data_IF_314747048050
#
_entry.id   IF_314747048050
#
_cell.length_a   1.000
_cell.length_b   1.000
_cell.length_c   1.000
_cell.angle_alpha   90.00
_cell.angle_beta   90.00
_cell.angle_gamma   90.00
#
_symmetry.space_group_name_H-M   'P 1'
#
loop_
_entity.id
_entity.type
_entity.pdbx_description
1 polymer ?
#
# COMPACT_ATOMS: atom_id res chain seq x y z
N UNK A 1 -6.67 -11.09 13.49
CA UNK A 1 -5.09 -11.05 13.12
C UNK A 1 -5.14 -9.60 12.49
N UNK A 2 -4.70 -8.67 12.69
CA UNK A 2 -4.61 -7.42 11.81
C UNK A 2 -3.91 -7.80 10.40
N UNK A 3 -3.98 -7.72 9.17
CA UNK A 3 -3.48 -7.59 8.20
C UNK A 3 -2.95 -6.18 7.80
N UNK A 4 -1.57 -5.79 7.67
CA UNK A 4 -0.89 -4.18 7.92
C UNK A 4 -0.93 -3.72 5.71
N UNK A 5 -1.11 -4.78 5.08
CA UNK A 5 -0.84 -5.07 3.79
C UNK A 5 -1.94 -5.50 2.78
N UNK A 6 -2.57 -4.71 1.75
CA UNK A 6 -3.53 -5.61 0.62
C UNK A 6 -2.89 -4.90 -0.66
N UNK A 7 -3.21 -6.51 -1.86
CA UNK A 7 -2.44 -5.95 -3.18
C UNK A 7 -4.03 -5.48 -3.34
N UNK A 8 -3.92 -4.44 -4.44
CA UNK A 8 -5.24 -4.29 -5.36
C UNK A 8 -5.31 -5.23 -6.72
N UNK A 9 -6.17 -5.47 -6.59
CA UNK A 9 -6.66 -6.66 -7.45
C UNK A 9 -7.92 -5.63 -8.35
N UNK A 10 -8.22 -4.62 -8.53
CA UNK A 10 -8.77 -3.93 -9.56
C UNK A 10 -8.73 -2.65 -10.12
N UNK A 11 -9.38 -2.48 -10.90
CA UNK A 11 -8.81 -0.87 -11.59
C UNK A 11 -9.75 0.24 -11.14
N UNK A 12 -10.04 0.04 -10.06
CA UNK A 12 -11.31 0.97 -9.27
C UNK A 12 -10.51 2.04 -9.04
N UNK A 13 -8.95 2.45 -8.85
CA UNK A 13 -8.25 3.35 -7.96
C UNK A 13 -6.90 4.02 -9.18
N UNK A 14 -7.33 3.54 -10.27
CA UNK A 14 -6.81 4.05 -11.26
C UNK A 14 -6.78 5.68 -11.63
N UNK A 15 -6.19 6.65 -11.57
CA UNK A 15 -4.29 6.23 -11.93
C UNK A 15 -3.58 6.35 -10.70
N UNK A 16 -4.29 6.42 -10.02
CA UNK A 16 -3.26 7.13 -8.61
C UNK A 16 -2.99 5.89 -7.90
N UNK A 17 -3.51 4.05 -7.83
CA UNK A 17 -3.10 3.55 -7.36
C UNK A 17 -3.65 2.05 -8.47
N UNK A 18 -2.51 1.75 -9.01
CA UNK A 18 -2.73 0.41 -9.87
C UNK A 18 -2.86 -1.09 -9.64
N UNK A 19 -3.43 -1.69 -10.63
CA UNK A 19 -3.83 -3.20 -10.50
C UNK A 19 -1.84 -3.70 -10.04
N UNK A 20 -2.12 -4.39 -8.97
CA UNK A 20 -0.76 -5.15 -8.73
C UNK A 20 -0.21 -4.08 -7.96
N UNK A 21 -0.47 -3.09 -7.11
CA UNK A 21 0.26 -2.30 -6.15
C UNK A 21 -0.25 -2.64 -5.20
N UNK A 22 1.01 -2.27 -3.49
CA UNK A 22 0.33 -3.13 -2.40
C UNK A 22 0.21 -1.63 -1.49
N UNK A 23 -1.03 -1.97 -1.07
CA UNK A 23 -1.31 -0.89 -0.02
C UNK A 23 -0.88 -1.08 1.23
N UNK A 24 -0.20 -0.24 1.90
CA UNK A 24 -0.01 -0.88 3.38
C UNK A 24 -1.00 0.44 4.39
N UNK A 25 -1.37 -0.22 5.22
CA UNK A 25 -2.57 0.30 6.19
C UNK A 25 -2.35 0.51 7.81
N UNK A 26 -2.68 1.30 8.04
CA UNK A 26 -2.86 1.68 9.83
C UNK A 26 -3.98 1.91 10.14
N UNK A 27 -4.34 1.54 11.42
CA UNK A 27 -5.41 1.81 12.18
C UNK A 27 -4.99 1.83 13.90
N UNK A 28 -4.17 2.57 14.17
CA UNK A 28 -3.64 1.94 15.56
C UNK A 28 -3.13 3.84 16.08
N UNK A 29 -3.31 4.38 15.17
CA UNK A 29 -2.96 5.56 15.58
C UNK A 29 -4.15 7.38 14.99
N UNK A 30 -3.77 8.03 16.04
CA UNK A 30 -5.13 8.88 15.87
C UNK A 30 -5.36 9.81 14.57
N UNK A 31 -4.41 9.80 13.72
CA UNK A 31 -4.81 10.25 12.58
C UNK A 31 -5.47 8.72 11.84
N UNK A 32 -5.38 8.19 12.31
CA UNK A 32 -5.98 6.94 11.27
C UNK A 32 -6.93 5.71 11.85
N UNK A 33 -7.48 6.43 13.04
CA UNK A 33 -8.72 6.17 13.90
C UNK A 33 -9.61 6.20 12.42
N UNK A 34 -11.29 5.79 12.41
CA UNK A 34 -12.58 5.90 11.82
C UNK A 34 -12.94 7.33 12.46
N UNK A 35 -12.70 8.00 13.37
CA UNK A 35 -13.13 8.90 13.71
C UNK A 35 -12.30 10.30 13.16
N UNK A 36 -11.31 10.08 12.61
CA UNK A 36 -10.58 11.17 12.57
C UNK A 36 -10.32 11.44 11.18
N UNK A 37 -10.85 10.22 10.09
CA UNK A 37 -10.94 10.48 8.70
C UNK A 37 -11.19 11.35 8.25
N UNK A 38 -10.85 11.37 7.09
CA UNK A 38 -11.33 12.97 6.19
C UNK A 38 -11.61 12.54 4.68
N UNK A 39 -12.47 13.37 4.21
CA UNK A 39 -12.81 12.98 2.48
C UNK A 39 -11.07 13.66 1.47
N UNK A 40 -11.14 12.66 0.88
CA UNK A 40 -10.22 12.32 0.29
C UNK A 40 -8.77 11.29 0.82
N UNK A 41 -9.42 10.93 1.98
CA UNK A 41 -8.23 9.57 2.75
C UNK A 41 -8.90 8.04 1.74
N UNK A 42 -7.49 7.59 1.73
CA UNK A 42 -7.83 6.58 1.01
C UNK A 42 -8.16 5.82 2.25
N UNK A 43 -8.89 4.33 2.06
CA UNK A 43 -9.64 3.55 3.08
C UNK A 43 -9.39 2.06 2.61
N UNK A 44 -8.45 0.78 3.57
CA UNK A 44 -9.64 -0.27 3.32
C UNK A 44 -10.26 -0.92 4.23
N UNK A 45 -11.53 -1.29 3.74
CA UNK A 45 -12.91 -1.57 4.08
C UNK A 45 -13.03 -2.73 4.37
N UNK A 46 -14.17 -3.57 4.69
CA UNK A 46 -14.85 -4.86 4.55
C UNK A 46 -16.11 -4.47 4.21
N UNK A 47 -16.82 -4.39 2.37
CA UNK A 47 -17.84 -4.25 2.04
C UNK A 47 -19.26 -5.01 2.71
N UNK A 48 -20.02 -4.23 3.21
CA UNK A 48 -21.29 -4.25 3.86
C UNK A 48 -21.96 -5.70 3.69
N UNK A 49 -22.47 -5.97 2.02
CA UNK A 49 -23.20 -6.74 1.52
C UNK A 49 -22.86 -7.38 0.00
N UNK A 50 -21.19 -7.25 -0.25
CA UNK A 50 -20.40 -7.72 -1.12
C UNK A 50 -19.37 -8.85 -0.34
N UNK A 51 -19.68 -9.97 -0.55
CA UNK A 51 -18.89 -11.49 -0.45
C UNK A 51 -18.25 -12.23 -1.23
N UNK A 52 -16.93 -12.66 -0.76
CA UNK A 52 -16.37 -13.33 -1.91
C UNK A 52 -16.67 -15.04 -1.35
N UNK A 53 -16.34 -15.60 -2.80
CA UNK A 53 -17.08 -17.47 -2.91
C UNK A 53 -16.92 -17.96 -1.43
N UNK A 54 -16.10 -17.66 -0.86
CA UNK A 54 -15.73 -18.48 0.41
C UNK A 54 -16.85 -17.78 1.64
N UNK A 55 -17.55 -16.84 1.01
CA UNK A 55 -18.92 -16.20 1.99
C UNK A 55 -17.98 -14.78 3.17
N UNK A 56 -16.93 -14.57 2.99
CA UNK A 56 -16.45 -13.62 3.65
C UNK A 56 -16.69 -12.19 3.12
N UNK A 57 -16.94 -11.47 3.63
CA UNK A 57 -17.34 -9.90 2.94
C UNK A 57 -15.59 -9.50 2.46
N UNK A 58 -16.29 -8.79 0.84
CA UNK A 58 -14.82 -8.45 0.18
C UNK A 58 -14.35 -7.39 0.31
N UNK A 59 -12.67 -7.39 0.12
CA UNK A 59 -12.18 -5.91 1.29
C UNK A 59 -12.01 -5.11 0.03
N UNK A 60 -12.18 -4.05 0.39
CA UNK A 60 -12.29 -3.20 -0.95
C UNK A 60 -11.07 -1.80 -0.62
N UNK A 61 -10.36 -1.08 -1.50
CA UNK A 61 -9.38 0.15 -1.13
C UNK A 61 -10.53 0.84 -2.28
N UNK A 62 -10.94 2.00 -1.28
CA UNK A 62 -11.16 3.26 -2.28
C UNK A 62 -11.07 4.70 -1.16
N UNK A 63 -11.62 5.67 -2.03
CA UNK A 63 -11.40 6.78 -1.42
C UNK A 63 -12.27 7.53 -1.11
N UNK A 64 -12.15 8.26 0.25
CA UNK A 64 -13.57 8.50 0.88
C UNK A 64 -13.82 10.09 0.33
N UNK A 65 -15.29 10.34 -0.26
CA UNK A 65 -15.92 11.05 -1.25
C UNK A 65 -16.80 11.97 0.19
N UNK A 66 -17.10 11.50 0.91
CA UNK A 66 -17.91 12.42 1.70
C UNK A 66 -17.85 11.25 3.03
N UNK A 67 -18.45 12.33 4.08
CA UNK A 67 -18.53 11.77 5.84
C UNK A 67 -19.71 12.68 6.18
N UNK A 68 -20.69 11.46 7.02
CA UNK A 68 -21.95 12.55 6.92
C UNK A 68 -22.59 11.30 8.76
N UNK A 69 -23.38 11.54 8.95
CA UNK A 69 -24.45 10.93 10.17
C UNK A 69 -25.13 10.04 9.70
N UNK A 70 -25.87 8.95 9.68
CA UNK A 70 -26.88 8.18 9.64
C UNK A 70 -27.12 7.52 11.31
N UNK A 71 -28.50 7.69 11.57
CA UNK A 71 -29.33 7.31 12.46
C UNK A 71 -27.85 7.31 13.64
N UNK A 72 -27.91 8.63 13.59
CA UNK A 72 -26.95 9.64 14.39
C UNK A 72 -25.73 8.52 14.50
N UNK A 73 -25.12 7.94 13.99
CA UNK A 73 -23.95 7.33 13.70
C UNK A 73 -23.01 7.79 12.85
N UNK A 74 -21.52 8.01 13.06
CA UNK A 74 -20.78 8.79 11.62
C UNK A 74 -20.45 7.88 10.91
N UNK A 75 -20.76 7.88 9.24
CA UNK A 75 -20.47 7.11 8.47
C UNK A 75 -19.58 7.71 7.17
N UNK A 76 -18.96 6.68 6.65
CA UNK A 76 -18.41 7.12 5.41
C UNK A 76 -18.83 6.62 3.79
N UNK A 77 -18.80 7.69 3.11
CA UNK A 77 -18.95 6.89 1.66
C UNK A 77 -17.71 6.99 1.06
N UNK A 78 -17.56 5.88 0.09
CA UNK A 78 -16.49 5.92 -0.36
C UNK A 78 -16.80 5.45 -2.23
N UNK A 79 -15.78 5.96 -2.75
CA UNK A 79 -15.90 5.43 -4.18
C UNK A 79 -14.50 5.18 -5.39
N UNK A 80 -14.08 4.44 -5.72
CA UNK A 80 -13.15 4.24 -6.78
C UNK A 80 -12.99 5.43 -7.25
N UNK A 81 -11.35 6.05 -7.65
CA UNK A 81 -11.21 7.25 -8.27
C UNK A 81 -11.51 6.95 -9.71
N UNK A 82 -11.47 6.09 -10.33
CA UNK A 82 -12.19 5.56 -11.60
C UNK A 82 -13.09 5.42 -11.44
N UNK A 83 -14.21 5.49 -10.27
CA UNK A 83 -15.54 5.05 -10.48
C UNK A 83 -16.33 6.50 -10.67
N UNK A 84 -17.29 6.72 -11.58
CA UNK A 84 -17.82 7.73 -11.14
C UNK A 84 -19.10 8.30 -10.06
N UNK A 85 -19.45 6.88 -9.42
CA UNK A 85 -20.41 7.13 -8.04
C UNK A 85 -20.10 5.61 -6.84
N UNK A 86 -20.75 5.96 -6.19
CA UNK A 86 -20.93 5.01 -5.16
C UNK A 86 -22.23 3.69 -5.03
N UNK A 87 -21.84 2.85 -5.07
CA UNK A 87 -22.79 1.53 -4.70
C UNK A 87 -23.22 1.27 -3.32
N UNK A 88 -24.96 1.80 -3.24
CA UNK A 88 -25.40 1.21 -1.89
C UNK A 88 -25.58 -0.28 -1.62
N UNK A 89 -24.74 -0.26 0.05
CA UNK A 89 -24.65 -1.71 0.04
C UNK A 89 -23.21 -2.50 0.05
N UNK A 90 -22.40 -1.55 -1.24
CA UNK A 90 -21.07 -2.31 -1.39
C UNK A 90 -19.78 -1.35 -0.86
N UNK A 91 -20.11 0.34 -0.42
CA UNK A 91 -18.98 1.04 -0.42
C UNK A 91 -19.49 2.73 0.41
N UNK A 92 -20.84 2.10 0.30
CA UNK A 92 -21.94 3.15 1.51
C UNK A 92 -22.90 2.63 1.89
N UNK A 93 -23.13 2.62 3.09
CA UNK A 93 -22.95 3.76 4.02
C UNK A 93 -21.77 2.73 4.40
N UNK A 94 -20.78 3.43 5.15
CA UNK A 94 -19.45 2.21 6.19
C UNK A 94 -19.53 3.07 7.29
N UNK A 95 -19.89 2.26 8.25
CA UNK A 95 -19.58 2.10 9.93
C UNK A 95 -18.14 2.07 9.87
N UNK A 96 -18.16 2.12 11.49
CA UNK A 96 -16.67 2.16 12.23
C UNK A 96 -16.38 0.42 11.91
N UNK A 97 -17.02 -0.49 11.98
CA UNK A 97 -17.55 -2.05 11.67
C UNK A 97 -16.41 -2.51 10.61
N UNK A 98 -16.96 -1.65 9.28
CA UNK A 98 -16.55 -1.81 8.08
C UNK A 98 -14.91 -1.21 8.44
N UNK A 99 -14.53 -1.10 8.93
CA UNK A 99 -13.36 -0.14 8.71
C UNK A 99 -12.21 -0.94 9.34
N UNK A 100 -11.15 -1.24 8.12
CA UNK A 100 -10.23 -2.17 8.26
C UNK A 100 -8.82 -0.87 8.62
N UNK A 101 -8.81 -0.17 8.05
CA UNK A 101 -7.57 0.91 8.12
C UNK A 101 -7.73 1.79 6.65
N UNK A 102 -6.83 3.03 7.34
CA UNK A 102 -6.15 4.26 6.34
C UNK A 102 -4.82 3.53 5.74
N UNK A 103 -4.80 3.56 4.22
CA UNK A 103 -4.12 3.74 3.44
C UNK A 103 -2.55 4.46 3.56
N UNK A 104 -1.54 4.23 4.39
CA UNK A 104 -0.21 5.18 4.82
C UNK A 104 0.79 5.18 3.69
N UNK A 105 0.42 4.45 2.50
CA UNK A 105 1.85 3.98 1.71
C UNK A 105 1.42 3.31 0.64
N UNK A 106 2.28 3.39 -0.64
CA UNK A 106 1.66 2.64 -2.00
C UNK A 106 2.59 2.34 -2.19
N UNK A 107 3.52 0.90 -2.60
CA UNK A 107 4.34 -0.21 -2.78
C UNK A 107 3.97 -0.47 -4.52
N UNK A 108 4.71 0.52 -5.69
CA UNK A 108 4.68 0.38 -6.88
C UNK A 108 4.25 -1.55 -7.49
N UNK A 109 3.86 -2.22 -7.99
CA UNK A 109 4.24 -3.16 -8.53
C UNK A 109 5.27 -3.76 -7.80
N UNK A 110 4.99 -4.84 -6.82
CA UNK A 110 6.17 -6.03 -6.69
C UNK A 110 7.01 -6.92 -8.12
N UNK A 111 5.71 -7.08 -9.00
CA UNK A 111 5.87 -7.76 -10.00
C UNK A 111 6.83 -7.16 -11.12
N UNK A 112 6.86 -5.29 -10.78
CA UNK A 112 8.12 -4.76 -11.88
C UNK A 112 9.67 -5.28 -10.68
N UNK A 113 9.25 -5.23 -10.03
CA UNK A 113 11.20 -5.54 -9.21
C UNK A 113 10.93 -6.96 -9.54
N UNK A 114 10.10 -7.73 -9.90
CA UNK A 114 10.74 -9.56 -10.30
C UNK A 114 11.28 -8.98 -11.52
N UNK A 115 10.54 -8.09 -12.45
CA UNK A 115 11.05 -8.43 -13.82
C UNK A 115 12.91 -7.69 -13.67
N UNK A 116 13.08 -6.66 -12.57
CA UNK A 116 14.35 -5.63 -12.89
C UNK A 116 15.30 -7.11 -12.89
N UNK A 117 14.87 -8.56 -11.60
CA UNK A 117 15.78 -9.51 -11.30
C UNK A 117 15.40 -10.79 -12.26
N UNK A 118 14.84 -10.45 -13.75
CA UNK A 118 15.25 -11.17 -14.97
C UNK A 118 16.03 -11.28 -15.37
N UNK A 119 16.93 -12.13 -15.91
CA UNK A 119 18.05 -11.75 -16.99
C UNK A 119 17.45 -10.81 -18.37
N UNK A 120 18.59 -9.82 -18.89
CA UNK A 120 19.96 -9.94 -18.44
C UNK A 120 20.41 -9.19 -17.25
N UNK A 121 19.37 -8.40 -16.23
CA UNK A 121 19.77 -7.43 -15.56
C UNK A 121 20.42 -7.78 -13.87
N UNK A 122 19.92 -9.28 -14.27
CA UNK A 122 20.28 -9.76 -12.80
C UNK A 122 21.85 -10.09 -12.71
N UNK A 123 22.29 -10.62 -13.92
CA UNK A 123 23.80 -10.49 -14.52
C UNK A 123 24.53 -9.16 -13.90
N UNK A 124 24.25 -8.21 -14.60
CA UNK A 124 24.79 -7.06 -14.56
C UNK A 124 24.79 -6.55 -12.48
N UNK A 125 23.48 -7.02 -11.85
CA UNK A 125 23.65 -6.51 -10.38
C UNK A 125 24.66 -7.27 -9.48
N UNK A 126 24.41 -8.61 -9.84
CA UNK A 126 25.38 -9.80 -9.47
C UNK A 126 27.15 -9.34 -9.88
N UNK A 127 27.26 -8.99 -10.73
CA UNK A 127 28.44 -8.44 -11.04
C UNK A 127 29.01 -7.04 -10.02
N UNK A 128 28.05 -6.20 -10.35
CA UNK A 128 28.09 -5.24 -9.48
C UNK A 128 28.61 -5.66 -7.45
N UNK A 129 27.95 -7.00 -7.49
CA UNK A 129 28.02 -6.66 -5.82
C UNK A 129 29.28 -7.33 -5.93
N UNK A 130 29.15 -8.39 -6.79
CA UNK A 130 31.00 -9.57 -6.77
C UNK A 130 31.78 -8.54 -7.06
N UNK A 131 32.17 -7.22 -7.30
CA UNK A 131 33.01 -6.52 -7.90
C UNK A 131 33.45 -5.51 -6.47
N UNK A 132 31.95 -5.23 -5.59
CA UNK A 132 32.25 -4.50 -4.46
C UNK A 132 32.66 -5.04 -3.52
N UNK A 133 32.30 -6.29 -3.21
CA UNK A 133 32.88 -7.18 -2.37
C UNK A 133 34.61 -7.69 -2.55
N UNK A 134 34.84 -7.59 -3.56
CA UNK A 134 36.46 -7.54 -4.38
C UNK A 134 36.98 -6.49 -3.75
N UNK A 135 35.95 -5.20 -4.01
CA UNK A 135 37.40 -4.03 -3.90
C UNK A 135 36.84 -4.20 -2.10
N UNK A 136 35.92 -4.35 -1.17
CA UNK A 136 36.24 -4.21 -0.03
C UNK A 136 36.72 -5.08 0.80
N UNK A 137 37.74 -5.94 -0.24
CA UNK A 137 38.67 -7.15 1.03
C UNK A 137 40.11 -6.76 0.53
N UNK A 138 40.27 -5.38 -0.84
CA UNK A 138 41.39 -4.92 -1.48
C UNK A 138 42.14 -4.36 0.16
N UNK A 139 43.04 -4.99 0.64
CA UNK A 139 43.84 -4.38 2.08
C UNK A 139 44.46 -2.80 1.72
N UNK A 140 43.56 -1.97 2.44
CA UNK A 140 44.43 -0.68 1.97
C UNK A 140 45.56 -0.56 2.13
N UNK A 141 46.65 0.34 1.48
CA UNK A 141 47.73 0.17 1.54
C UNK A 141 47.76 1.54 2.37
N UNK A 142 48.21 1.38 3.41
CA UNK A 142 49.15 2.35 4.33
C UNK A 142 50.39 2.73 3.89
N UNK A 143 50.00 3.89 3.23
CA UNK A 143 51.12 4.69 2.90
C UNK A 143 51.77 5.19 4.08
N UNK A 144 53.30 4.57 4.33
CA UNK A 144 53.90 4.65 5.38
C UNK A 144 54.86 6.27 4.85
N UNK A 145 54.08 7.40 5.40
CA UNK A 145 54.94 8.80 5.32
C UNK A 145 56.36 8.85 5.81
N UNK A 146 57.66 8.47 4.76
CA UNK A 146 58.23 8.53 5.67
C UNK A 146 59.02 9.51 6.07
N UNK A 147 59.20 9.24 7.48
CA UNK A 147 60.22 10.35 8.40
C UNK A 147 61.24 10.84 8.19
N UNK A 148 61.77 11.77 7.24
CA UNK A 148 63.48 12.58 6.78
C UNK A 148 63.58 12.68 8.20
N UNK A 149 65.13 12.23 9.11
CA UNK A 149 66.00 12.45 9.77
C UNK A 149 66.04 14.16 9.49
#
# INVERSE_FOLDING_TARGET
SFNPFYVVVSGSMVPKINIGDIVIIKNNSFETSFNNLRVGDIIVFRAPEATTEDGKPKVIVHRISEIGTFLGKEVVTTKGDANPYSIPGIDFPLFMENYVGKVVYVIPKIGTISMILTPPINYIIMAIIIGLLIYSIRPRKVEHENETV
#
